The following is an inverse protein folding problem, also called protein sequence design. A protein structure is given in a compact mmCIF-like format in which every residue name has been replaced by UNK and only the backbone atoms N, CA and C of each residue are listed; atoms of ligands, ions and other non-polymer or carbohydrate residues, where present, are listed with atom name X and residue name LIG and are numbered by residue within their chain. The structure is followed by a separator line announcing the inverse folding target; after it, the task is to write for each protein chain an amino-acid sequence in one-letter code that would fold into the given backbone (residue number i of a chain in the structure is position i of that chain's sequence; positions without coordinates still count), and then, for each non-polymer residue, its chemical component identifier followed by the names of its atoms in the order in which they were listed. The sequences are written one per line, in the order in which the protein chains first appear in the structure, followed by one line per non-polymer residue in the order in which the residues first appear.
data_IF_239441303875
#
_entry.id   IF_239441303875
#
_cell.length_a   1.000
_cell.length_b   1.000
_cell.length_c   1.000
_cell.angle_alpha   90.00
_cell.angle_beta   90.00
_cell.angle_gamma   90.00
#
_symmetry.space_group_name_H-M   'P 1'
#
loop_
_entity.id
_entity.type
_entity.pdbx_description
1 polymer ?
#
# COMPACT_ATOMS: atom_id res chain seq x y z
N UNK A 1 -8.02 -17.54 8.02
CA UNK A 1 -7.22 -18.24 9.28
C UNK A 1 -6.31 -16.40 10.34
N UNK A 2 -6.30 -17.01 11.52
CA UNK A 2 -6.28 -16.13 12.78
C UNK A 2 -5.19 -16.91 13.52
N UNK A 3 -3.89 -16.09 13.83
CA UNK A 3 -3.07 -16.68 15.23
C UNK A 3 -2.52 -15.23 15.93
N UNK A 4 -2.96 -15.46 17.26
CA UNK A 4 -2.40 -14.30 18.44
C UNK A 4 -1.07 -14.12 17.84
N UNK A 5 -0.12 -14.72 17.32
CA UNK A 5 1.36 -14.81 17.13
C UNK A 5 1.63 -15.58 15.56
N UNK A 6 2.84 -15.76 15.74
CA UNK A 6 3.65 -16.37 13.54
C UNK A 6 2.36 -17.59 13.17
N UNK A 7 2.14 -17.42 11.74
CA UNK A 7 1.47 -18.06 11.05
C UNK A 7 2.77 -18.80 10.13
N UNK A 8 3.04 -19.90 10.07
CA UNK A 8 4.21 -20.43 9.19
C UNK A 8 3.28 -21.62 7.87
N UNK A 9 3.70 -21.58 6.46
CA UNK A 9 3.18 -22.32 5.67
C UNK A 9 4.07 -23.23 5.58
N UNK A 10 4.57 -24.29 5.54
CA UNK A 10 5.85 -25.02 4.92
C UNK A 10 5.70 -25.88 4.09
N UNK A 11 4.14 -26.05 3.63
CA UNK A 11 4.46 -26.79 2.55
C UNK A 11 2.71 -27.18 2.33
N UNK A 12 2.23 -28.32 1.54
CA UNK A 12 0.92 -28.89 1.25
C UNK A 12 -0.07 -27.50 0.79
N UNK A 13 -1.32 -28.08 0.70
CA UNK A 13 -2.22 -27.58 -0.38
C UNK A 13 -3.24 -26.84 0.89
N UNK A 14 -3.26 -25.34 0.88
CA UNK A 14 -3.89 -24.66 1.64
C UNK A 14 -5.06 -23.36 0.54
N UNK A 15 -6.16 -23.81 0.71
CA UNK A 15 -6.95 -22.79 0.11
C UNK A 15 -7.92 -22.05 1.16
N UNK A 16 -8.04 -20.73 1.15
CA UNK A 16 -9.17 -20.22 1.99
C UNK A 16 -9.92 -19.40 0.78
N UNK A 17 -11.10 -19.84 0.87
CA UNK A 17 -11.86 -19.45 -0.40
C UNK A 17 -12.90 -18.00 -0.46
N UNK A 18 -13.24 -17.72 0.89
CA UNK A 18 -13.54 -16.54 1.98
C UNK A 18 -13.42 -16.32 3.04
N UNK A 19 -13.15 -14.91 3.23
CA UNK A 19 -12.69 -14.44 4.52
C UNK A 19 -13.14 -12.66 4.63
N UNK A 20 -12.77 -12.09 5.42
CA UNK A 20 -12.29 -10.99 5.91
C UNK A 20 -11.18 -10.59 5.73
N UNK A 21 -10.25 -11.09 6.17
CA UNK A 21 -8.62 -11.25 6.17
C UNK A 21 -8.35 -13.24 6.18
N UNK A 22 -7.56 -12.86 5.20
CA UNK A 22 -7.43 -14.13 4.77
C UNK A 22 -6.15 -15.23 5.63
N UNK A 23 -5.43 -14.74 5.65
CA UNK A 23 -4.34 -15.31 6.81
C UNK A 23 -3.40 -14.00 7.65
N UNK A 24 -3.71 -14.06 8.85
CA UNK A 24 -3.49 -13.40 9.86
C UNK A 24 -2.82 -14.01 10.95
N UNK A 25 -1.82 -12.65 10.95
CA UNK A 25 -0.57 -12.87 12.11
C UNK A 25 0.26 -12.41 12.92
N UNK A 26 1.22 -12.12 13.77
CA UNK A 26 2.66 -10.99 13.87
C UNK A 26 3.19 -11.25 13.23
N UNK A 27 3.61 -12.89 12.74
CA UNK A 27 4.63 -13.11 11.49
C UNK A 27 4.20 -13.73 10.85
N UNK A 28 3.89 -13.51 9.45
CA UNK A 28 3.26 -14.70 8.55
C UNK A 28 4.48 -15.25 7.71
N UNK A 29 4.56 -16.49 7.49
CA UNK A 29 5.99 -16.81 6.67
C UNK A 29 5.30 -18.43 5.63
N UNK A 30 5.31 -18.02 4.15
CA UNK A 30 5.03 -18.96 3.17
C UNK A 30 6.72 -19.12 2.60
N UNK A 31 7.02 -20.63 3.22
CA UNK A 31 7.98 -20.91 3.22
C UNK A 31 7.78 -22.59 1.96
N UNK A 32 6.71 -22.42 2.18
CA UNK A 32 6.07 -23.89 1.02
C UNK A 32 5.21 -24.34 0.67
N UNK A 33 4.52 -25.17 -0.50
CA UNK A 33 3.34 -25.51 -0.49
C UNK A 33 2.38 -24.94 -1.95
N UNK A 34 0.98 -24.99 -2.04
CA UNK A 34 0.49 -24.14 -2.92
C UNK A 34 -0.60 -23.35 -2.05
N UNK A 35 -1.05 -22.38 -1.89
CA UNK A 35 -1.77 -21.32 -1.39
C UNK A 35 -2.51 -20.26 -2.07
N UNK A 36 -3.70 -20.54 -2.25
CA UNK A 36 -4.57 -20.01 -2.53
C UNK A 36 -5.29 -19.34 -1.65
N UNK A 37 -5.23 -17.78 -1.97
CA UNK A 37 -6.63 -17.15 -0.48
C UNK A 37 -7.31 -15.95 -1.72
N UNK A 38 -8.46 -15.82 -1.37
CA UNK A 38 -9.56 -15.29 -1.05
C UNK A 38 -9.97 -14.13 0.08
N UNK A 39 -10.27 -12.76 -0.23
CA UNK A 39 -10.71 -12.18 0.97
C UNK A 39 -11.13 -10.81 0.86
N UNK A 40 -12.47 -10.63 1.56
CA UNK A 40 -12.71 -9.57 0.92
C UNK A 40 -12.18 -8.04 1.58
N UNK A 41 -11.24 -8.45 2.45
CA UNK A 41 -10.68 -7.10 2.96
C UNK A 41 -8.92 -7.61 2.36
N UNK A 42 -8.17 -7.94 3.60
CA UNK A 42 -6.46 -8.27 3.39
C UNK A 42 -6.17 -9.87 2.98
N UNK A 43 -5.94 -10.11 1.98
CA UNK A 43 -5.35 -11.37 2.03
C UNK A 43 -4.72 -12.10 3.06
N UNK A 44 -2.96 -11.67 3.49
CA UNK A 44 -2.31 -12.02 4.28
C UNK A 44 -2.02 -10.54 4.87
N UNK A 45 -2.44 -10.57 6.39
CA UNK A 45 -2.14 -9.23 6.97
C UNK A 45 -1.52 -9.82 8.36
N UNK A 46 0.31 -9.30 8.42
CA UNK A 46 0.84 -8.87 9.05
C UNK A 46 1.34 -8.10 10.28
N UNK A 47 0.66 -8.14 11.02
CA UNK A 47 0.40 -6.80 12.28
C UNK A 47 0.62 -7.64 13.90
N UNK A 48 1.95 -6.81 14.31
CA UNK A 48 2.12 -7.11 15.63
C UNK A 48 0.79 -7.51 16.59
N UNK A 49 -0.29 -6.81 15.85
CA UNK A 49 -1.75 -6.95 16.64
C UNK A 49 -1.88 -5.40 17.81
N UNK A 50 -2.51 -4.57 18.35
CA UNK A 50 -2.20 -3.98 19.53
C UNK A 50 -2.48 -4.96 20.66
N UNK A 51 -1.53 -5.66 21.20
CA UNK A 51 -1.25 -6.61 22.27
C UNK A 51 -2.53 -5.95 23.25
N UNK A 52 -4.12 -7.14 23.13
CA UNK A 52 -5.10 -6.87 23.77
C UNK A 52 -4.94 -7.22 25.38
N UNK A 53 -3.81 -6.40 25.81
CA UNK A 53 -3.09 -6.81 27.41
C UNK A 53 -4.39 -7.70 28.39
N UNK A 54 -4.32 -9.07 28.70
CA UNK A 54 -4.90 -9.93 29.23
C UNK A 54 -5.49 -8.84 30.35
N UNK A 55 -7.19 -8.66 30.59
CA UNK A 55 -7.74 -8.10 31.69
C UNK A 55 -7.48 -9.26 32.99
N UNK A 56 -6.68 -9.31 33.61
CA UNK A 56 -6.71 -10.57 34.86
C UNK A 56 -7.84 -10.18 35.32
N UNK A 57 -8.95 -11.19 35.38
CA UNK A 57 -9.82 -11.35 36.17
C UNK A 57 -9.94 -10.55 37.80
N UNK A 58 -11.06 -9.31 37.90
CA UNK A 58 -10.71 -9.33 39.20
C UNK A 58 -11.66 -7.73 39.60
N UNK A 59 -12.89 -8.64 39.78
CA UNK A 59 -14.26 -8.07 39.90
C UNK A 59 -14.53 -6.79 40.67
N UNK A 60 -14.87 -5.59 40.10
CA UNK A 60 -15.69 -5.02 40.51
C UNK A 60 -16.69 -4.13 39.57
N UNK A 61 -17.70 -4.43 39.00
CA UNK A 61 -19.05 -3.71 38.62
C UNK A 61 -18.74 -2.31 38.62
N UNK A 62 -19.05 -1.83 36.85
CA UNK A 62 -19.70 -0.74 36.34
C UNK A 62 -19.63 -0.92 34.75
N UNK A 63 -20.86 -1.42 34.35
CA UNK A 63 -21.69 -1.00 33.05
C UNK A 63 -22.12 0.19 32.74
N UNK A 64 -21.57 0.97 32.21
CA UNK A 64 -21.77 0.44 30.10
C UNK A 64 -20.97 2.38 29.80
N UNK A 65 -20.32 1.56 28.24
CA UNK A 65 -19.38 2.51 27.55
C UNK A 65 -19.33 2.04 26.48
N UNK A 66 -20.02 1.92 25.73
CA UNK A 66 -20.08 2.07 24.15
C UNK A 66 -19.19 3.27 23.72
N UNK A 67 -18.47 3.21 22.45
CA UNK A 67 -17.99 3.97 21.60
C UNK A 67 -18.92 4.88 20.54
N UNK A 68 -18.54 6.44 20.86
CA UNK A 68 -18.93 6.98 19.48
C UNK A 68 -18.64 8.34 19.46
N UNK A 69 -17.67 8.92 18.84
CA UNK A 69 -16.81 9.97 18.62
C UNK A 69 -17.41 11.18 18.72
N UNK A 70 -17.20 12.05 19.35
CA UNK A 70 -17.42 13.61 18.82
C UNK A 70 -16.57 14.88 19.85
N UNK A 71 -16.47 15.54 18.61
CA UNK A 71 -15.16 16.65 18.81
C UNK A 71 -15.75 17.57 19.88
N UNK A 72 -14.80 18.01 20.74
CA UNK A 72 -14.63 18.68 22.39
C UNK A 72 -14.94 19.94 21.80
N UNK A 73 -16.21 20.73 21.96
CA UNK A 73 -16.05 22.32 21.88
C UNK A 73 -15.58 22.50 22.97
N UNK A 74 -15.13 24.34 22.81
CA UNK A 74 -14.11 24.51 24.16
C UNK A 74 -15.27 25.27 25.13
N UNK A 75 -14.91 25.60 26.71
CA UNK A 75 -15.75 25.24 28.04
C UNK A 75 -16.72 26.77 28.07
N UNK A 76 -17.52 26.72 28.57
CA UNK A 76 -18.24 27.98 29.59
C UNK A 76 -19.82 27.82 28.89
N UNK A 77 -20.49 27.00 29.45
CA UNK A 77 -22.14 27.35 29.36
C UNK A 77 -22.66 25.95 30.55
N UNK A 78 -23.90 27.08 31.50
CA UNK A 78 -24.27 26.18 32.56
C UNK A 78 -25.48 24.73 32.63
N UNK A 79 -25.20 23.73 33.06
CA UNK A 79 -26.39 22.58 33.11
C UNK A 79 -28.19 23.51 33.57
N UNK A 80 -28.66 23.24 32.80
CA UNK A 80 -30.17 23.14 33.48
C UNK A 80 -30.64 22.20 32.15
N UNK A 81 -31.18 21.08 32.40
CA UNK A 81 -32.03 20.17 31.08
C UNK A 81 -33.50 20.44 30.58
N UNK A 82 -33.55 21.50 29.88
CA UNK A 82 -35.03 20.89 28.95
C UNK A 82 -34.73 21.67 27.53
N UNK A 83 -34.58 20.87 26.20
CA UNK A 83 -34.91 21.20 25.04
C UNK A 83 -35.84 20.99 24.76
N UNK A 84 -36.50 22.18 24.09
CA UNK A 84 -37.55 22.43 23.82
C UNK A 84 -38.27 21.82 21.92
N UNK A 85 -39.23 21.53 21.68
CA UNK A 85 -39.75 20.69 20.51
C UNK A 85 -39.27 21.65 19.53
N UNK A 86 -38.85 21.13 18.46
CA UNK A 86 -38.60 22.19 16.87
C UNK A 86 -40.15 22.46 15.99
N UNK A 87 -40.42 23.74 15.74
CA UNK A 87 -41.71 23.66 15.19
C UNK A 87 -41.21 23.07 13.69
N UNK A 88 -42.21 22.55 12.83
CA UNK A 88 -42.59 22.18 11.84
C UNK A 88 -42.80 22.89 11.13
N UNK A 89 -42.02 23.76 9.88
CA UNK A 89 -41.77 24.45 8.77
C UNK A 89 -40.73 25.06 8.30
N UNK A 90 -40.53 24.56 6.95
CA UNK A 90 -39.36 24.89 6.27
C UNK A 90 -39.18 26.16 6.08
N UNK A 91 -38.32 27.07 6.92
CA UNK A 91 -37.64 28.53 6.40
C UNK A 91 -36.63 28.94 7.22
N UNK A 92 -35.47 28.60 6.38
CA UNK A 92 -34.11 29.20 7.17
C UNK A 92 -34.48 31.11 7.21
N UNK A 93 -33.71 31.59 7.83
CA UNK A 93 -33.86 32.75 8.20
C UNK A 93 -33.12 33.98 6.85
N UNK A 94 -33.34 34.90 6.55
CA UNK A 94 -32.38 35.26 5.62
C UNK A 94 -30.80 36.40 6.04
N UNK A 95 -30.00 36.21 5.07
CA UNK A 95 -28.64 36.98 6.00
C UNK A 95 -28.97 38.29 5.96
N UNK A 96 -27.98 38.89 6.98
CA UNK A 96 -28.39 40.67 6.92
C UNK A 96 -27.66 41.11 5.74
N UNK A 97 -28.38 42.09 4.98
CA UNK A 97 -27.74 43.12 3.66
C UNK A 97 -27.25 44.09 4.81
N UNK A 98 -25.74 44.37 4.76
CA UNK A 98 -24.90 45.41 4.47
C UNK A 98 -23.48 44.48 4.12
N UNK A 99 -23.33 45.10 2.96
CA UNK A 99 -21.46 44.66 2.56
C UNK A 99 -20.24 45.70 3.27
N UNK A 100 -19.87 45.30 4.02
CA UNK A 100 -18.31 45.11 4.88
C UNK A 100 -17.87 44.28 4.87
N UNK A 101 -16.54 43.93 4.52
CA UNK A 101 -15.86 42.97 4.49
C UNK A 101 -14.69 43.52 5.25
N UNK A 102 -13.95 42.90 6.70
CA UNK A 102 -13.09 43.59 6.90
C UNK A 102 -11.54 43.15 6.50
N UNK A 103 -11.06 44.38 6.08
CA UNK A 103 -9.41 44.56 5.82
C UNK A 103 -8.72 42.85 5.95
N UNK A 104 -7.82 42.57 4.94
CA UNK A 104 -6.17 41.71 5.40
C UNK A 104 -5.25 41.99 6.43
N UNK A 105 -4.95 41.12 7.17
CA UNK A 105 -3.73 41.86 8.17
C UNK A 105 -2.60 42.04 7.36
N UNK A 106 -1.41 43.41 7.53
CA UNK A 106 -0.38 43.29 6.79
C UNK A 106 0.63 42.20 6.90
N UNK A 107 1.43 42.06 6.03
CA UNK A 107 2.61 41.16 6.06
C UNK A 107 3.14 41.15 7.12
N UNK A 108 3.38 39.89 8.17
CA UNK A 108 5.06 39.86 8.85
C UNK A 108 4.88 39.18 9.96
N UNK A 109 3.60 38.31 10.77
CA UNK A 109 3.38 37.22 11.42
C UNK A 109 2.64 36.09 11.48
N UNK A 110 3.01 35.11 11.16
CA UNK A 110 2.36 33.61 11.41
C UNK A 110 2.83 33.08 12.78
N UNK A 111 1.91 33.06 13.84
CA UNK A 111 1.66 32.19 14.81
C UNK A 111 3.09 30.57 14.24
N UNK A 112 3.78 29.97 15.40
CA UNK A 112 4.20 28.90 15.14
C UNK A 112 2.95 27.62 14.59
N UNK A 113 3.17 27.28 13.51
CA UNK A 113 2.34 26.44 12.96
C UNK A 113 2.38 24.93 13.78
N UNK A 114 1.55 24.28 14.54
CA UNK A 114 1.47 22.74 14.71
C UNK A 114 1.99 22.05 13.72
N UNK A 115 2.64 21.68 13.35
CA UNK A 115 2.82 20.60 12.39
C UNK A 115 2.14 19.47 12.59
N UNK A 116 0.77 19.39 12.31
CA UNK A 116 0.17 18.23 12.33
C UNK A 116 0.91 17.25 11.06
N UNK A 117 2.11 16.50 12.39
CA UNK A 117 2.49 15.07 11.51
C UNK A 117 1.44 14.33 11.51
N UNK A 118 0.86 14.01 10.36
CA UNK A 118 0.23 12.68 9.62
C UNK A 118 1.05 11.86 10.15
N UNK A 119 0.76 11.27 11.06
CA UNK A 119 1.42 10.07 11.66
C UNK A 119 1.96 8.82 10.24
N UNK A 120 3.10 8.94 10.09
CA UNK A 120 3.43 7.37 9.19
C UNK A 120 3.07 6.76 9.73
N UNK A 121 2.17 5.38 9.52
CA UNK A 121 2.34 3.65 10.08
C UNK A 121 3.78 3.94 9.97
N UNK A 122 4.26 3.95 10.83
CA UNK A 122 5.51 3.17 11.25
C UNK A 122 5.62 1.63 11.43
N UNK A 123 6.53 1.36 10.85
CA UNK A 123 7.15 -0.41 10.67
C UNK A 123 7.02 -0.79 12.45
N UNK A 124 5.78 -1.70 12.53
CA UNK A 124 5.70 -2.38 14.01
C UNK A 124 6.44 -3.54 14.10
N UNK A 125 7.49 -3.67 13.20
CA UNK A 125 8.34 -4.65 13.31
C UNK A 125 7.80 -6.28 13.09
N UNK A 126 6.28 -6.41 12.44
CA UNK A 126 6.12 -7.51 11.72
C UNK A 126 6.44 -8.36 10.69
N UNK A 127 6.83 -9.10 10.33
CA UNK A 127 6.83 -9.33 9.07
C UNK A 127 6.54 -10.37 8.28
N UNK A 128 6.00 -10.15 6.70
CA UNK A 128 5.71 -11.26 6.05
C UNK A 128 6.90 -11.75 5.25
N UNK A 129 7.37 -12.79 5.33
CA UNK A 129 8.03 -13.69 4.06
C UNK A 129 7.89 -14.59 3.17
N UNK A 130 8.07 -14.40 2.51
CA UNK A 130 7.93 -15.27 1.26
C UNK A 130 9.40 -15.82 0.62
N UNK A 131 9.75 -17.11 1.07
CA UNK A 131 10.64 -17.90 0.54
C UNK A 131 10.53 -19.21 -0.14
N UNK A 132 9.26 -19.76 -0.25
CA UNK A 132 9.10 -20.76 -1.22
C UNK A 132 7.59 -21.36 -1.85
N UNK A 133 7.04 -21.55 -2.29
CA UNK A 133 5.66 -22.59 -2.66
C UNK A 133 5.34 -21.56 -4.02
N UNK A 134 4.11 -21.56 -4.10
CA UNK A 134 3.05 -20.78 -4.95
C UNK A 134 2.14 -20.01 -4.21
N UNK A 135 1.66 -18.84 -3.93
CA UNK A 135 0.64 -18.04 -3.06
C UNK A 135 0.20 -17.43 -4.31
N UNK A 136 -1.50 -17.43 -4.48
CA UNK A 136 -2.58 -16.69 -5.12
C UNK A 136 -2.95 -15.79 -4.21
N UNK A 137 -3.40 -14.75 -3.91
CA UNK A 137 -4.18 -13.88 -3.56
C UNK A 137 -5.41 -13.33 -4.18
N UNK A 138 -6.36 -12.83 -4.19
CA UNK A 138 -7.58 -11.93 -4.44
C UNK A 138 -8.02 -11.63 -3.56
N UNK A 139 -7.98 -10.38 -3.14
CA UNK A 139 -8.23 -9.54 -2.01
C UNK A 139 -9.02 -8.23 -2.46
N UNK A 140 -10.31 -7.85 -1.53
CA UNK A 140 -10.95 -6.78 -1.99
C UNK A 140 -10.31 -5.07 -1.36
N UNK A 141 -9.09 -5.62 -0.14
CA UNK A 141 -8.34 -4.73 0.64
C UNK A 141 -7.24 -4.97 0.19
N UNK A 142 -6.09 -5.08 0.95
CA UNK A 142 -5.02 -4.59 0.84
C UNK A 142 -4.48 -6.55 -0.12
N UNK A 143 -3.58 -6.45 -0.78
CA UNK A 143 -3.16 -7.90 -1.03
C UNK A 143 -2.25 -8.86 -0.38
N UNK A 144 -1.18 -8.17 0.21
CA UNK A 144 -0.09 -8.51 1.03
C UNK A 144 -0.28 -7.46 1.56
N UNK A 145 -0.62 -7.30 3.25
CA UNK A 145 -0.39 -6.28 4.27
C UNK A 145 0.43 -6.53 5.16
N UNK A 146 1.63 -5.89 5.48
CA UNK A 146 2.67 -5.78 6.47
C UNK A 146 2.23 -4.26 7.20
N UNK A 147 2.20 -4.11 8.29
CA UNK A 147 2.76 -3.53 9.30
C UNK A 147 4.00 -3.08 9.71
N UNK A 148 5.20 -4.10 9.12
CA UNK A 148 6.24 -4.04 8.84
C UNK A 148 6.74 -4.27 7.68
N UNK A 149 7.95 -5.04 7.48
CA UNK A 149 8.51 -5.63 6.33
C UNK A 149 8.04 -6.88 5.51
N UNK A 150 7.67 -6.58 4.38
CA UNK A 150 7.60 -7.65 2.95
C UNK A 150 8.81 -7.94 2.77
N UNK A 151 9.05 -9.03 2.83
CA UNK A 151 10.51 -9.84 2.32
C UNK A 151 10.39 -11.03 1.58
N UNK A 152 10.47 -10.93 0.10
CA UNK A 152 10.20 -12.19 -1.07
C UNK A 152 11.85 -12.72 -1.58
N UNK A 153 12.01 -13.93 -0.90
CA UNK A 153 13.36 -14.45 -1.29
C UNK A 153 13.10 -16.07 -2.42
N UNK A 154 12.21 -16.29 -2.34
CA UNK A 154 11.62 -17.32 -3.24
C UNK A 154 10.29 -17.45 -3.73
N UNK A 155 9.46 -18.72 -4.56
CA UNK A 155 8.52 -18.72 -4.82
C UNK A 155 7.69 -18.53 -5.73
N UNK A 156 6.40 -18.32 -6.08
CA UNK A 156 5.74 -17.56 -7.20
C UNK A 156 4.60 -17.29 -6.87
N UNK A 157 4.52 -15.56 -6.60
CA UNK A 157 3.70 -14.97 -5.87
C UNK A 157 2.67 -14.68 -7.14
N UNK A 158 1.51 -14.31 -6.81
CA UNK A 158 0.59 -13.71 -7.63
C UNK A 158 -0.48 -13.05 -6.65
N UNK A 159 -0.47 -11.38 -6.86
CA UNK A 159 -1.64 -10.47 -6.09
C UNK A 159 -2.83 -10.40 -6.72
N UNK A 160 -3.71 -10.16 -6.61
CA UNK A 160 -5.53 -9.66 -7.51
C UNK A 160 -6.09 -8.74 -6.67
N UNK A 161 -5.91 -7.18 -7.27
CA UNK A 161 -6.45 -6.30 -6.58
C UNK A 161 -5.59 -5.58 -5.32
N UNK A 162 -6.31 -4.83 -4.53
CA UNK A 162 -7.78 -4.17 -4.79
C UNK A 162 -7.83 -3.24 -6.35
N UNK A 163 -9.59 -3.17 -6.41
CA UNK A 163 -9.90 -2.34 -7.00
C UNK A 163 -9.76 -0.57 -6.96
N UNK A 164 -9.59 -0.40 -5.68
CA UNK A 164 -9.92 0.54 -4.47
C UNK A 164 -8.55 1.67 -4.19
N UNK A 165 -8.95 2.86 -4.71
CA UNK A 165 -7.49 3.57 -4.06
C UNK A 165 -7.48 3.70 -2.74
N UNK A 166 -7.62 3.45 -2.28
CA UNK A 166 -7.39 3.35 -0.85
C UNK A 166 -6.63 2.32 0.14
N UNK A 167 -6.26 1.38 -1.01
CA UNK A 167 -5.46 0.09 -0.63
C UNK A 167 -4.57 0.11 -1.57
N UNK A 168 -3.86 -1.32 -1.33
CA UNK A 168 -2.82 -1.70 -2.61
C UNK A 168 -2.30 -2.67 -3.03
N UNK A 169 -2.00 -3.63 -3.83
CA UNK A 169 -1.61 -4.72 -4.08
C UNK A 169 -1.08 -5.43 -2.99
N UNK A 170 0.50 -4.27 -2.94
CA UNK A 170 1.05 -4.55 -1.75
C UNK A 170 1.00 -3.09 -0.80
N UNK A 171 1.17 -3.59 0.63
CA UNK A 171 1.13 -2.29 1.44
C UNK A 171 1.94 -2.97 2.65
N UNK A 172 3.08 -1.69 2.42
CA UNK A 172 3.84 -2.35 3.98
C UNK A 172 4.41 -0.86 4.47
N UNK A 173 4.47 -0.91 5.90
CA UNK A 173 4.92 0.12 6.86
C UNK A 173 6.59 0.14 7.11
N UNK A 174 6.97 -0.79 6.42
CA UNK A 174 8.54 -1.15 6.39
C UNK A 174 9.42 -0.94 5.13
N UNK A 175 9.53 -1.98 4.67
CA UNK A 175 10.45 -2.20 2.96
C UNK A 175 9.98 -3.59 2.98
N UNK A 176 9.48 -3.05 1.53
CA UNK A 176 9.12 -4.68 0.46
C UNK A 176 10.95 -4.68 0.02
N UNK A 177 11.34 -5.96 0.06
CA UNK A 177 12.94 -6.65 -0.20
C UNK A 177 12.54 -7.58 -0.95
N UNK A 178 13.30 -7.35 -2.28
CA UNK A 178 12.86 -8.93 -2.82
C UNK A 178 14.05 -8.82 -4.02
N UNK A 179 14.83 -10.36 -3.53
CA UNK A 179 16.27 -11.57 -3.54
C UNK A 179 15.91 -12.41 -4.35
N UNK A 180 14.56 -13.14 -4.24
CA UNK A 180 14.69 -13.91 -5.42
C UNK A 180 13.15 -14.33 -5.67
N UNK A 181 12.76 -15.26 -6.48
CA UNK A 181 11.68 -16.17 -6.75
C UNK A 181 10.72 -15.21 -8.20
N UNK A 182 9.30 -15.11 -8.23
CA UNK A 182 8.37 -14.37 -9.09
C UNK A 182 7.45 -13.91 -8.04
N UNK A 183 7.35 -12.55 -8.20
CA UNK A 183 6.06 -11.74 -7.89
C UNK A 183 5.78 -10.92 -8.79
N UNK A 184 4.37 -10.61 -8.50
CA UNK A 184 3.03 -10.61 -9.41
C UNK A 184 2.45 -9.88 -8.64
N UNK A 185 2.44 -8.41 -9.06
CA UNK A 185 1.29 -7.75 -8.12
C UNK A 185 0.60 -6.88 -8.86
N UNK A 186 -0.72 -6.81 -9.29
CA UNK A 186 -1.58 -6.10 -9.79
C UNK A 186 -2.63 -5.58 -8.88
N UNK A 187 -3.04 -4.53 -8.91
CA UNK A 187 -4.09 -3.95 -8.23
C UNK A 187 -4.57 -2.49 -8.76
N UNK A 188 -4.98 -1.44 -7.52
CA UNK A 188 -5.06 0.25 -7.70
C UNK A 188 -3.67 1.20 -8.18
N UNK A 189 -4.09 1.65 -8.32
CA UNK A 189 -2.59 2.64 -8.51
C UNK A 189 -2.53 3.83 -7.29
N UNK A 190 -3.47 3.78 -6.25
CA UNK A 190 -3.81 5.18 -5.16
C UNK A 190 -2.72 5.00 -4.24
N UNK A 191 -2.94 3.48 -3.77
CA UNK A 191 -1.56 3.38 -2.78
C UNK A 191 -0.78 2.22 -2.76
N UNK A 192 -0.08 2.47 -4.09
CA UNK A 192 1.06 1.39 -5.07
C UNK A 192 2.27 1.35 -4.58
N UNK A 193 2.56 0.57 -3.65
CA UNK A 193 4.23 -0.15 -3.40
C UNK A 193 5.31 -0.54 -4.75
N UNK A 194 6.40 0.17 -4.36
CA UNK A 194 7.25 -0.53 -5.24
C UNK A 194 8.10 -1.31 -4.40
N UNK A 195 9.24 -2.50 -4.75
CA UNK A 195 10.32 -2.91 -4.04
C UNK A 195 11.75 -2.07 -3.63
N UNK A 196 11.63 -1.93 -2.57
CA UNK A 196 13.27 -1.19 -2.49
C UNK A 196 14.14 -1.14 -3.92
N UNK A 197 14.59 0.44 -3.70
CA UNK A 197 15.87 0.11 -4.83
C UNK A 197 17.06 -0.35 -4.23
N UNK A 198 16.98 -0.70 -2.92
CA UNK A 198 18.00 -1.89 -2.47
C UNK A 198 17.98 -3.09 -3.06
N UNK A 199 16.83 -3.42 -3.33
CA UNK A 199 16.65 -4.86 -3.73
C UNK A 199 17.43 -5.73 -4.67
N UNK A 200 17.97 -6.83 -4.26
CA UNK A 200 18.71 -7.36 -5.24
C UNK A 200 18.76 -7.95 -6.55
N UNK A 201 17.20 -8.36 -6.64
CA UNK A 201 16.32 -8.66 -7.69
C UNK A 201 15.50 -7.48 -8.37
N UNK A 202 15.74 -7.45 -10.06
CA UNK A 202 15.37 -6.48 -10.58
C UNK A 202 13.69 -6.59 -10.38
N UNK A 203 12.82 -5.44 -10.64
CA UNK A 203 11.95 -5.36 -10.64
C UNK A 203 11.30 -4.23 -11.37
N UNK A 204 10.19 -4.12 -11.72
CA UNK A 204 9.47 -2.97 -12.40
C UNK A 204 7.55 -2.89 -11.84
N UNK A 205 7.65 -1.34 -11.61
CA UNK A 205 6.49 -0.84 -11.28
C UNK A 205 5.78 0.02 -12.26
N UNK A 206 4.46 0.18 -12.62
CA UNK A 206 4.24 1.13 -13.43
C UNK A 206 2.71 1.01 -13.15
N UNK A 207 1.83 2.10 -13.89
CA UNK A 207 0.34 2.30 -13.91
C UNK A 207 0.21 1.58 -15.61
N UNK A 208 -0.80 0.72 -15.27
CA UNK A 208 -1.22 0.52 -16.24
C UNK A 208 -3.31 0.55 -16.36
N UNK A 209 -3.15 -0.23 -17.45
CA UNK A 209 -4.68 -0.06 -16.81
C UNK A 209 -5.42 -1.64 -17.99
N UNK A 210 -5.72 -2.80 -17.11
CA UNK A 210 -6.26 -3.80 -17.48
C UNK A 210 -7.48 -3.63 -16.95
N UNK A 211 -8.75 -3.97 -17.66
CA UNK A 211 -10.51 -4.65 -17.15
C UNK A 211 -10.09 -6.63 -16.61
N UNK A 212 -11.00 -6.32 -15.71
CA UNK A 212 -11.42 -8.04 -15.49
C UNK A 212 -10.95 -8.60 -16.61
N UNK A 213 -10.35 -10.51 -16.51
CA UNK A 213 -10.54 -10.81 -17.48
C UNK A 213 -9.46 -10.33 -18.90
N UNK A 214 -8.50 -9.38 -18.66
CA UNK A 214 -7.86 -9.08 -19.64
C UNK A 214 -6.35 -9.61 -19.65
N UNK A 215 -5.39 -9.02 -19.69
CA UNK A 215 -3.98 -9.99 -19.98
C UNK A 215 -2.99 -8.38 -19.80
N UNK A 216 -1.84 -8.82 -18.92
CA UNK A 216 -0.87 -8.00 -18.92
C UNK A 216 0.48 -9.07 -19.04
N UNK A 217 0.75 -8.80 -20.20
CA UNK A 217 2.33 -9.28 -20.62
C UNK A 217 3.12 -8.11 -20.13
N UNK A 218 4.51 -9.03 -19.83
CA UNK A 218 6.17 -8.25 -19.78
C UNK A 218 6.91 -8.71 -21.08
N UNK A 219 7.45 -8.03 -21.52
CA UNK A 219 8.13 -8.12 -22.62
C UNK A 219 10.00 -7.46 -22.49
N UNK A 220 11.04 -8.25 -22.63
CA UNK A 220 11.92 -8.19 -22.68
C UNK A 220 12.45 -7.02 -24.16
N UNK A 221 13.92 -6.40 -23.65
CA UNK A 221 13.94 -5.58 -24.95
C UNK A 221 14.44 -6.31 -26.30
N UNK A 222 14.65 -7.84 -25.93
CA UNK A 222 14.75 -8.22 -27.28
C UNK A 222 13.57 -9.15 -28.06
N UNK A 223 12.15 -9.13 -27.77
CA UNK A 223 11.09 -9.28 -27.48
C UNK A 223 10.98 -10.31 -26.93
N UNK A 224 11.91 -11.04 -25.89
CA UNK A 224 11.43 -12.54 -25.28
C UNK A 224 10.30 -11.94 -24.01
N UNK A 225 8.92 -12.61 -24.35
CA UNK A 225 7.77 -12.85 -23.20
C UNK A 225 8.43 -13.45 -21.46
N UNK A 226 8.24 -12.54 -20.49
CA UNK A 226 8.62 -12.95 -19.13
C UNK A 226 7.69 -14.11 -18.65
N UNK A 227 6.34 -12.43 -18.58
CA UNK A 227 4.95 -13.18 -18.67
C UNK A 227 3.93 -12.96 -19.13
N UNK A 228 2.71 -13.42 -18.97
CA UNK A 228 1.62 -13.06 -19.29
C UNK A 228 0.64 -13.74 -18.06
N UNK A 229 -0.30 -12.70 -17.66
CA UNK A 229 -1.24 -13.38 -16.78
C UNK A 229 -2.90 -12.46 -17.29
N UNK A 230 -3.48 -13.15 -16.71
CA UNK A 230 -5.04 -12.70 -16.68
C UNK A 230 -5.37 -11.92 -15.36
N UNK A 231 -5.79 -10.95 -15.54
CA UNK A 231 -6.36 -10.14 -14.45
C UNK A 231 -7.15 -10.56 -13.53
N UNK A 232 -7.83 -10.77 -12.89
CA UNK A 232 -9.38 -10.93 -11.97
C UNK A 232 -10.25 -10.32 -11.93
N UNK A 233 -9.05 -8.58 -11.85
CA UNK A 233 -10.45 -7.33 -11.45
C UNK A 233 -9.62 -6.23 -12.14
N UNK A 234 -10.25 -5.32 -11.99
CA UNK A 234 -9.70 -4.03 -13.31
C UNK A 234 -8.44 -3.49 -11.83
N UNK A 235 -7.47 -3.27 -13.10
CA UNK A 235 -6.04 -2.61 -12.46
C UNK A 235 -5.18 -1.80 -13.02
N UNK A 236 -5.18 -0.88 -12.31
CA UNK A 236 -4.23 0.27 -12.46
C UNK A 236 -2.96 0.41 -12.48
N UNK A 237 -2.47 -0.53 -11.36
CA UNK A 237 -1.05 -0.35 -11.22
C UNK A 237 -0.85 -2.29 -11.57
N UNK A 238 0.87 -2.20 -11.87
CA UNK A 238 1.20 -3.61 -11.93
C UNK A 238 2.69 -3.65 -11.29
N UNK A 239 3.15 -4.32 -9.87
CA UNK A 239 4.30 -4.49 -10.00
C UNK A 239 4.71 -6.11 -10.06
N UNK A 240 6.01 -6.05 -10.86
CA UNK A 240 6.86 -7.24 -11.52
C UNK A 240 8.17 -7.61 -11.05
N UNK A 241 8.48 -8.87 -10.20
CA UNK A 241 9.69 -8.74 -10.07
C UNK A 241 9.69 -10.39 -10.46
N UNK A 242 11.70 -11.06 -11.14
CA UNK A 242 11.79 -11.88 -11.54
C UNK A 242 13.34 -12.37 -11.50
N UNK A 243 13.68 -13.44 -11.76
CA UNK A 243 15.02 -14.08 -11.81
C UNK A 243 15.58 -13.46 -13.57
N UNK A 244 14.34 -12.96 -14.45
CA UNK A 244 14.73 -12.70 -15.17
C UNK A 244 15.10 -11.45 -15.97
N UNK A 245 14.49 -10.38 -14.51
CA UNK A 245 14.61 -8.83 -14.96
C UNK A 245 15.85 -8.04 -14.05
N UNK A 246 16.64 -7.76 -14.86
CA UNK A 246 17.99 -7.24 -14.82
C UNK A 246 17.70 -5.46 -14.46
N UNK A 247 18.15 -4.88 -13.36
CA UNK A 247 18.27 -3.60 -12.75
C UNK A 247 18.63 -2.49 -13.85
N UNK A 248 17.74 -1.78 -14.55
CA UNK A 248 18.81 -0.53 -15.35
C UNK A 248 18.18 -0.86 -16.65
N UNK A 249 17.62 -2.41 -16.90
CA UNK A 249 17.44 -2.69 -18.54
C UNK A 249 15.78 -2.11 -18.79
N UNK A 250 15.92 -1.86 -19.71
CA UNK A 250 13.98 -1.53 -20.15
C UNK A 250 13.10 -2.83 -20.61
N UNK A 251 11.77 -3.36 -20.26
CA UNK A 251 11.22 -4.07 -20.61
C UNK A 251 9.94 -2.85 -20.88
N UNK A 252 8.91 -3.92 -21.48
CA UNK A 252 7.52 -3.09 -21.79
C UNK A 252 6.26 -4.19 -21.59
N UNK A 253 5.82 -3.53 -20.59
CA UNK A 253 4.46 -3.62 -20.17
C UNK A 253 3.36 -3.73 -21.18
N UNK A 254 2.66 -4.91 -21.52
CA UNK A 254 1.33 -4.27 -22.17
C UNK A 254 -0.06 -5.08 -21.87
N UNK A 255 -0.62 -3.82 -22.12
CA UNK A 255 -2.62 -4.22 -21.89
C UNK A 255 -3.21 -4.28 -23.14
N UNK A 256 -3.69 -4.71 -23.10
CA UNK A 256 -4.59 -4.80 -24.40
C UNK A 256 -4.00 -3.94 -25.68
N UNK A 257 -4.46 -2.87 -25.93
CA UNK A 257 -3.44 -2.35 -27.08
C UNK A 257 -2.50 -1.31 -26.83
N UNK A 258 -2.08 -1.00 -25.48
CA UNK A 258 -1.44 0.02 -24.40
C UNK A 258 -0.05 -0.97 -24.52
N UNK A 259 1.01 0.03 -24.58
CA UNK A 259 2.55 -0.76 -24.43
C UNK A 259 3.26 0.45 -23.82
N UNK A 260 3.97 -0.01 -22.64
CA UNK A 260 4.49 1.06 -21.41
C UNK A 260 5.54 0.45 -21.69
N UNK A 261 6.91 1.12 -22.03
CA UNK A 261 8.27 0.68 -21.52
C UNK A 261 8.28 1.27 -20.23
N UNK A 262 9.40 0.67 -19.68
CA UNK A 262 9.57 0.28 -18.49
C UNK A 262 10.89 -0.19 -17.99
N UNK A 263 11.84 1.28 -17.01
CA UNK A 263 13.24 0.71 -17.03
C UNK A 263 13.20 -0.35 -15.40
N UNK A 264 13.55 -1.06 -15.28
CA UNK A 264 13.86 -2.17 -13.88
C UNK A 264 14.52 -1.01 -13.10
N UNK A 265 14.26 -1.38 -11.91
CA UNK A 265 14.64 0.05 -10.54
C UNK A 265 13.87 1.07 -10.51
N UNK A 266 13.12 1.49 -11.69
CA UNK A 266 12.33 2.79 -11.25
C UNK A 266 10.96 2.73 -11.17
N UNK A 267 10.11 3.18 -10.51
CA UNK A 267 9.14 3.98 -10.87
C UNK A 267 8.36 4.78 -11.96
N UNK A 268 7.50 3.65 -12.39
CA UNK A 268 6.74 4.44 -13.82
C UNK A 268 5.62 4.71 -13.90
N UNK A 269 5.25 5.71 -13.15
CA UNK A 269 3.44 5.99 -13.12
C UNK A 269 3.47 7.56 -12.87
N UNK A 270 2.22 7.97 -12.44
CA UNK A 270 2.07 9.74 -12.25
C UNK A 270 1.71 9.59 -10.63
N UNK A 271 1.28 8.37 -9.97
CA UNK A 271 0.87 8.36 -8.59
C UNK A 271 2.11 8.76 -7.84
N UNK A 272 1.86 8.89 -6.54
CA UNK A 272 2.83 9.71 -5.75
C UNK A 272 4.07 8.23 -5.01
N UNK A 273 3.70 7.15 -5.80
CA UNK A 273 4.55 5.92 -5.30
C UNK A 273 6.15 6.70 -5.25
N UNK A 274 6.66 7.10 -4.95
CA UNK A 274 8.35 7.93 -5.05
C UNK A 274 8.80 8.25 -4.07
N UNK A 275 8.16 7.98 -2.54
CA UNK A 275 9.10 8.57 -1.53
C UNK A 275 9.53 7.33 -0.36
N UNK A 276 10.43 6.67 -1.22
CA UNK A 276 11.17 4.98 -0.55
C UNK A 276 11.99 5.04 -1.43
N UNK A 277 12.99 5.98 -1.57
CA UNK A 277 14.41 5.90 -2.50
C UNK A 277 15.09 6.86 -2.18
N UNK A 278 16.31 7.43 -1.18
CA UNK A 278 17.27 8.08 -1.87
C UNK A 278 18.03 8.15 -3.08
N UNK A 279 17.69 8.90 -4.13
CA UNK A 279 18.61 8.56 -5.05
C UNK A 279 20.19 9.47 -4.93
N UNK A 280 21.31 8.29 -5.23
CA UNK A 280 22.56 8.53 -4.98
C UNK A 280 22.40 9.14 -6.44
N UNK A 281 22.52 10.27 -6.54
CA UNK A 281 23.51 10.95 -7.58
C UNK A 281 25.01 10.30 -7.69
N UNK A 282 25.22 9.51 -8.63
CA UNK A 282 26.69 8.92 -9.15
C UNK A 282 27.23 10.11 -9.39
N UNK A 283 28.43 11.23 -9.08
CA UNK A 283 29.06 12.03 -9.48
C UNK A 283 30.04 11.32 -10.38
N UNK A 284 29.66 11.48 -11.91
CA UNK A 284 30.45 11.05 -12.93
C UNK A 284 30.35 12.77 -13.44
N UNK A 285 32.17 13.05 -12.96
CA UNK A 285 32.93 14.27 -13.16
C UNK A 285 33.15 13.97 -14.53
N UNK A 286 32.38 14.68 -15.23
CA UNK A 286 33.11 14.17 -17.52
C UNK A 286 34.59 15.84 -17.11
N UNK A 287 35.33 14.85 -17.28
CA UNK A 287 36.63 15.83 -16.80
C UNK A 287 36.74 16.24 -18.79
N UNK A 288 36.42 16.79 -19.56
CA UNK A 288 36.84 17.27 -20.76
C UNK A 288 38.46 17.88 -20.75
N UNK A 289 39.19 16.99 -21.30
CA UNK A 289 40.75 17.59 -21.45
C UNK A 289 40.78 17.98 -22.78
N UNK A 290 40.31 18.62 -23.52
CA UNK A 290 40.73 19.65 -24.71
C UNK A 290 42.14 19.62 -25.11
N UNK A 291 42.71 18.62 -26.08
CA UNK A 291 43.62 18.64 -26.52
C UNK A 291 43.88 18.52 -27.79
N UNK A 292 43.25 19.45 -28.46
CA UNK A 292 43.51 19.91 -29.87
C UNK A 292 44.75 19.86 -30.49
N UNK A 293 45.68 18.78 -31.08
CA UNK A 293 47.06 19.61 -32.43
C UNK A 293 46.38 18.96 -33.54
N UNK A 294 46.14 19.65 -34.37
CA UNK A 294 46.75 19.20 -36.23
C UNK A 294 48.36 19.47 -36.45
N UNK A 295 48.88 18.36 -36.79
CA UNK A 295 49.77 18.28 -38.19
C UNK A 295 50.38 17.11 -38.55
#
# INVERSE_FOLDING_TARGET
MHADGDVTVSGGELTVTTSVEGIEGADITVAGGTVDVTASDDGLNATSGTTSTGTTDGATAGTDGAAGGTAQPPAGAPEDGTRPDRPADGQMPEPPADGEMPEPPAEGEMPPGGRGGGGFEGDDGSTLTISGGTLTVDAGGDGLDSNGSLIVSGGDTVVQGPTNDGNGALDVGGTLEVTGGTLLAAGSAGMAVAPSADSAQGWLATDVSASAGGTVTITAADGTELATYTVTKDTANVVFSSPDVTSGDTYTVTTGSASTPVTAGEWSGGGMGGMGGGRRESDTTTDTDDATTTS
#
